data_IF_712540262946
#
_entry.id   IF_712540262946
#
_cell.length_a   1.000
_cell.length_b   1.000
_cell.length_c   1.000
_cell.angle_alpha   90.00
_cell.angle_beta   90.00
_cell.angle_gamma   90.00
#
_symmetry.space_group_name_H-M   'P 1'
#
loop_
_entity.id
_entity.type
_entity.pdbx_description
1 polymer ?
#
# COMPACT_ATOMS: atom_id res chain seq x y z
N UNK A 1 13.96 -9.11 -0.40
CA UNK A 1 12.47 -8.33 -0.28
C UNK A 1 11.80 -6.66 -1.60
N UNK A 2 13.12 -6.36 -1.95
CA UNK A 2 12.56 -5.36 -2.89
C UNK A 2 11.99 -6.27 -4.26
N UNK A 3 12.62 -7.34 -4.01
CA UNK A 3 12.09 -8.84 -5.39
C UNK A 3 10.61 -9.09 -5.29
N UNK A 4 9.58 -8.93 -3.83
CA UNK A 4 8.77 -9.28 -3.99
C UNK A 4 7.57 -8.18 -4.27
N UNK A 5 8.56 -7.02 -3.90
CA UNK A 5 7.63 -5.59 -4.25
C UNK A 5 7.32 -5.09 -6.17
N UNK A 6 8.69 -5.83 -6.47
CA UNK A 6 8.92 -5.48 -7.86
C UNK A 6 7.82 -6.46 -8.52
N UNK A 7 8.44 -7.96 -7.97
CA UNK A 7 7.35 -8.82 -9.24
C UNK A 7 5.85 -8.78 -8.80
N UNK A 8 5.15 -8.21 -7.82
CA UNK A 8 3.78 -7.56 -7.38
C UNK A 8 2.94 -6.83 -8.56
N UNK A 9 4.38 -6.14 -8.80
CA UNK A 9 3.88 -4.69 -9.62
C UNK A 9 4.66 -5.11 -10.98
N UNK A 10 4.91 -5.73 -11.57
CA UNK A 10 5.13 -6.66 -12.79
C UNK A 10 4.35 -7.21 -13.17
N UNK A 11 3.64 -8.41 -11.97
CA UNK A 11 2.43 -8.21 -12.14
C UNK A 11 0.99 -7.76 -12.52
N UNK A 12 1.10 -6.98 -11.48
CA UNK A 12 -0.31 -5.87 -11.61
C UNK A 12 -0.34 -5.02 -13.51
N UNK A 13 1.05 -4.67 -13.41
CA UNK A 13 1.05 -4.10 -15.11
C UNK A 13 0.64 -5.11 -15.59
N UNK A 14 1.13 -6.07 -16.11
CA UNK A 14 1.08 -6.77 -17.03
C UNK A 14 -0.79 -7.48 -17.10
N UNK A 15 -1.86 -8.15 -15.96
CA UNK A 15 -2.54 -8.02 -15.58
C UNK A 15 -3.53 -6.92 -16.03
N UNK A 16 -3.27 -5.54 -15.48
CA UNK A 16 -4.17 -4.39 -16.22
C UNK A 16 -3.46 -4.43 -17.95
N UNK A 17 -2.86 -4.56 -18.38
CA UNK A 17 -2.10 -4.46 -19.60
C UNK A 17 -2.42 -2.69 -19.51
N UNK A 18 -1.57 -2.52 -19.04
CA UNK A 18 -1.28 -1.03 -18.90
C UNK A 18 -0.35 -0.51 -20.21
N UNK A 19 -0.77 0.25 -20.87
CA UNK A 19 0.01 1.24 -22.27
C UNK A 19 0.89 2.03 -21.67
N UNK A 20 1.55 2.58 -22.95
CA UNK A 20 2.43 3.27 -22.64
C UNK A 20 1.77 4.73 -22.42
N UNK A 21 0.79 5.17 -23.06
CA UNK A 21 0.10 6.31 -22.54
C UNK A 21 -0.36 6.03 -20.84
N UNK A 22 -0.65 5.10 -20.46
CA UNK A 22 -0.49 4.93 -19.07
C UNK A 22 0.65 5.14 -18.12
N UNK A 23 1.75 4.95 -18.62
CA UNK A 23 2.79 4.69 -18.17
C UNK A 23 3.48 5.88 -16.74
N UNK A 24 2.95 6.71 -17.12
CA UNK A 24 3.44 8.30 -16.33
C UNK A 24 2.55 7.98 -14.85
N UNK A 25 0.89 8.04 -15.03
CA UNK A 25 0.21 7.16 -14.36
C UNK A 25 0.42 6.16 -13.13
N UNK A 26 1.01 5.03 -14.13
CA UNK A 26 1.18 4.14 -13.58
C UNK A 26 2.99 4.02 -12.77
N UNK A 27 3.96 4.89 -13.00
CA UNK A 27 4.73 5.15 -12.34
C UNK A 27 4.66 5.76 -10.70
N UNK A 28 3.66 6.72 -10.95
CA UNK A 28 3.29 7.58 -9.56
C UNK A 28 2.62 6.44 -8.57
N UNK A 29 2.12 5.35 -9.51
CA UNK A 29 1.05 4.57 -8.28
C UNK A 29 2.34 3.65 -8.00
N UNK A 30 3.22 3.37 -8.49
CA UNK A 30 4.23 2.20 -8.53
C UNK A 30 5.31 2.64 -7.23
N UNK A 31 5.56 4.00 -7.63
CA UNK A 31 6.17 4.59 -6.32
C UNK A 31 5.69 4.56 -4.91
N UNK A 32 4.34 5.12 -4.83
CA UNK A 32 3.48 5.26 -3.85
C UNK A 32 3.55 3.78 -3.17
N UNK A 33 3.46 2.61 -4.29
CA UNK A 33 3.46 1.31 -3.41
C UNK A 33 4.48 0.89 -2.94
N UNK A 34 5.63 1.00 -3.69
CA UNK A 34 6.86 0.57 -2.90
C UNK A 34 7.17 1.63 -1.82
N UNK A 35 7.10 2.43 -1.81
CA UNK A 35 7.18 3.22 -0.32
C UNK A 35 5.66 2.61 0.78
N UNK A 36 4.58 2.04 0.18
CA UNK A 36 3.54 1.45 1.45
C UNK A 36 4.57 0.21 1.95
N UNK A 37 4.89 -0.17 0.92
CA UNK A 37 5.24 -1.67 1.54
C UNK A 37 7.01 -1.61 2.18
N UNK A 38 7.60 -0.77 1.68
CA UNK A 38 8.73 -0.38 2.39
C UNK A 38 8.17 -0.09 4.32
N UNK A 39 7.49 1.06 4.12
CA UNK A 39 7.32 1.39 5.62
C UNK A 39 6.37 -0.03 6.24
N UNK A 40 5.50 -0.93 5.71
CA UNK A 40 5.06 -1.95 6.45
C UNK A 40 5.77 -2.76 6.84
N UNK A 41 7.24 -3.28 6.08
CA UNK A 41 8.07 -3.62 6.66
C UNK A 41 9.18 -2.95 7.74
N UNK A 42 9.58 -1.92 7.39
CA UNK A 42 9.88 -1.19 8.81
C UNK A 42 9.19 -1.34 9.91
N UNK A 43 7.46 -1.22 9.88
CA UNK A 43 7.20 -1.27 11.01
C UNK A 43 7.15 -2.89 11.09
N UNK A 44 7.03 -3.90 10.98
CA UNK A 44 7.32 -5.42 10.87
C UNK A 44 8.19 -6.03 11.94
N UNK A 45 9.87 -5.25 11.25
CA UNK A 45 11.22 -4.89 12.09
C UNK A 45 10.94 -4.52 13.58
N UNK A 46 10.08 -3.80 13.99
CA UNK A 46 9.88 -3.29 15.07
C UNK A 46 9.27 -3.13 16.07
N UNK A 47 7.95 -4.39 15.46
CA UNK A 47 7.17 -5.08 16.41
C UNK A 47 6.57 -5.52 17.47
N UNK A 48 8.16 -5.99 17.56
CA UNK A 48 8.82 -6.91 19.04
C UNK A 48 9.10 -5.69 20.54
N UNK A 49 9.83 -4.88 19.56
CA UNK A 49 9.67 -4.03 20.78
C UNK A 49 8.71 -3.32 20.79
N UNK A 50 7.64 -2.59 19.96
CA UNK A 50 6.61 -1.96 20.57
C UNK A 50 5.06 -2.76 21.18
N UNK A 51 5.25 -4.39 20.78
CA UNK A 51 4.62 -4.85 21.87
C UNK A 51 4.85 -4.82 23.19
N UNK A 52 6.41 -5.05 23.61
CA UNK A 52 7.10 -4.96 25.10
C UNK A 52 6.65 -3.67 25.80
N UNK A 53 6.77 -2.15 24.73
CA UNK A 53 6.57 -1.06 25.21
C UNK A 53 5.41 -0.79 25.59
N UNK A 54 4.07 -1.53 24.58
CA UNK A 54 2.67 -1.83 25.15
C UNK A 54 2.88 -2.11 26.30
N UNK A 55 3.23 -3.46 26.49
CA UNK A 55 2.88 -4.16 27.69
C UNK A 55 3.59 -3.43 29.22
N UNK A 56 4.46 -2.28 28.79
CA UNK A 56 4.85 -1.80 30.28
C UNK A 56 4.56 -0.38 30.35
N UNK A 57 3.35 0.21 29.02
CA UNK A 57 3.12 1.61 29.27
C UNK A 57 1.85 1.50 30.27
N UNK A 58 1.32 2.72 30.77
CA UNK A 58 -0.22 2.31 31.53
C UNK A 58 -1.18 2.42 30.24
N UNK A 59 -2.34 2.10 30.49
CA UNK A 59 -3.19 1.47 29.70
C UNK A 59 -3.46 2.63 28.76
N UNK A 60 -3.31 4.19 29.40
CA UNK A 60 -3.45 4.94 28.65
C UNK A 60 -2.42 5.54 27.48
N UNK A 61 -1.12 5.41 27.78
CA UNK A 61 -0.06 5.18 26.87
C UNK A 61 -0.28 4.54 25.72
N UNK A 62 -0.39 3.05 26.14
CA UNK A 62 -0.96 2.21 25.36
C UNK A 62 -1.79 2.12 23.97
N UNK A 63 -2.73 3.14 24.51
CA UNK A 63 -4.15 3.39 24.00
C UNK A 63 -3.33 4.32 22.73
N UNK A 64 -2.88 5.57 23.21
CA UNK A 64 -2.29 6.24 22.09
C UNK A 64 -1.37 5.92 21.53
N UNK A 65 -0.30 4.84 21.76
CA UNK A 65 0.30 3.73 20.53
C UNK A 65 -0.31 3.24 19.61
N UNK A 66 -1.66 2.62 20.06
CA UNK A 66 -2.52 2.36 19.12
C UNK A 66 -3.01 3.33 17.69
N UNK A 67 -3.74 4.65 18.13
CA UNK A 67 -3.97 5.56 17.84
C UNK A 67 -2.87 5.64 16.30
N UNK A 68 -1.63 5.84 16.90
CA UNK A 68 -0.20 6.52 16.40
C UNK A 68 -0.19 5.53 14.94
N UNK A 69 -0.21 4.43 15.34
CA UNK A 69 -0.27 3.34 14.36
C UNK A 69 -1.27 3.44 13.29
N UNK A 70 -2.59 3.30 13.74
CA UNK A 70 -3.26 3.65 13.08
C UNK A 70 -3.83 4.93 12.39
N UNK A 71 -3.24 6.07 12.72
CA UNK A 71 -3.19 7.31 11.87
C UNK A 71 -1.59 7.04 11.00
N UNK A 72 -0.46 6.24 11.04
CA UNK A 72 0.22 6.28 9.93
C UNK A 72 -0.53 5.56 8.83
N UNK A 73 -1.32 4.25 9.69
CA UNK A 73 -1.88 3.48 8.29
C UNK A 73 -2.80 3.96 7.64
N UNK A 74 -3.49 5.31 8.12
CA UNK A 74 -4.82 6.12 7.39
C UNK A 74 -3.93 6.76 6.80
N UNK A 75 -2.75 6.96 6.49
CA UNK A 75 -1.55 8.65 6.00
C UNK A 75 -1.56 7.73 4.55
N UNK A 76 -1.03 6.44 4.93
CA UNK A 76 -0.43 5.49 4.02
C UNK A 76 -1.44 4.85 2.77
N UNK A 77 -2.81 4.52 3.65
CA UNK A 77 -3.91 4.67 2.74
C UNK A 77 -4.09 5.82 1.85
N UNK A 78 -4.32 6.89 2.63
CA UNK A 78 -4.28 7.97 1.56
C UNK A 78 -3.45 8.30 0.28
N UNK A 79 -2.06 8.13 1.05
CA UNK A 79 -1.23 8.16 -0.07
C UNK A 79 -1.34 7.47 -1.13
N UNK A 80 -1.32 6.03 -0.99
CA UNK A 80 -2.00 5.51 -1.94
C UNK A 80 -2.72 5.17 -3.00
N UNK A 81 -4.47 5.67 -2.30
CA UNK A 81 -5.28 5.62 -2.99
C UNK A 81 -4.80 7.45 -3.52
N UNK A 82 -4.82 8.37 -3.31
CA UNK A 82 -4.23 9.71 -4.08
C UNK A 82 -3.65 9.04 -5.27
N UNK A 83 -2.49 8.79 -5.35
CA UNK A 83 -1.87 7.92 -6.44
C UNK A 83 -2.01 6.74 -7.07
N UNK A 84 -3.00 6.44 -6.60
CA UNK A 84 -4.24 5.56 -7.81
C UNK A 84 -5.18 6.00 -8.34
N UNK A 85 -5.86 6.93 -7.92
CA UNK A 85 -6.78 7.80 -8.68
C UNK A 85 -6.26 7.85 -10.03
N UNK A 86 -5.20 8.48 -10.18
CA UNK A 86 -4.79 9.17 -11.65
C UNK A 86 -5.03 8.23 -12.69
N UNK A 87 -4.45 6.83 -12.33
CA UNK A 87 -4.13 5.70 -13.12
C UNK A 87 -5.72 5.32 -13.48
N UNK A 88 -5.99 4.95 -12.17
CA UNK A 88 -7.39 4.35 -12.20
C UNK A 88 -8.27 5.50 -13.14
N UNK A 89 -8.30 6.15 -13.47
CA UNK A 89 -9.33 6.96 -14.14
C UNK A 89 -8.74 6.89 -15.42
N UNK A 90 -7.34 6.76 -15.71
CA UNK A 90 -6.88 6.22 -16.99
C UNK A 90 -6.77 5.01 -17.85
N UNK A 91 -7.86 4.18 -16.73
CA UNK A 91 -8.17 2.91 -17.45
C UNK A 91 -8.87 2.67 -18.05
N UNK A 92 -9.49 1.77 -18.98
CA UNK A 92 -10.38 1.87 -19.83
C UNK A 92 -11.14 0.47 -19.01
N UNK A 93 -12.93 0.41 -19.35
CA UNK A 93 -13.62 -0.19 -18.64
C UNK A 93 -13.69 -1.47 -18.41
N UNK A 94 -12.80 -2.31 -19.17
CA UNK A 94 -12.03 -3.46 -19.01
C UNK A 94 -11.02 -3.50 -17.96
N UNK A 95 -10.40 -2.99 -18.14
CA UNK A 95 -8.66 -2.58 -17.07
C UNK A 95 -9.71 -1.98 -15.76
N UNK A 96 -10.25 -0.99 -15.58
CA UNK A 96 -11.17 -1.02 -14.49
C UNK A 96 -11.84 -2.11 -13.37
N UNK A 97 -12.72 -3.10 -14.59
CA UNK A 97 -13.08 -4.06 -13.88
C UNK A 97 -12.11 -5.29 -13.75
N UNK A 98 -10.81 -5.59 -14.39
CA UNK A 98 -9.73 -6.18 -13.87
C UNK A 98 -8.98 -6.21 -12.48
N UNK A 99 -9.38 -4.50 -12.61
CA UNK A 99 -8.39 -3.95 -11.27
C UNK A 99 -9.13 -4.02 -10.21
N UNK A 100 -10.58 -4.04 -10.32
CA UNK A 100 -11.36 -4.31 -9.17
C UNK A 100 -11.20 -5.59 -8.53
N UNK A 101 -11.39 -6.81 -9.43
CA UNK A 101 -11.20 -8.03 -8.98
C UNK A 101 -9.94 -8.09 -8.71
N UNK A 102 -8.68 -8.26 -9.01
CA UNK A 102 -7.36 -8.30 -8.61
C UNK A 102 -7.53 -8.01 -7.29
N UNK A 103 -7.09 -6.07 -7.52
CA UNK A 103 -6.50 -6.03 -6.48
C UNK A 103 -7.74 -5.59 -5.12
N UNK A 104 -9.05 -5.92 -5.16
CA UNK A 104 -9.96 -6.12 -4.11
C UNK A 104 -10.20 -7.47 -3.82
N UNK A 105 -9.79 -8.32 -4.68
CA UNK A 105 -10.49 -9.89 -4.50
C UNK A 105 -9.13 -10.22 -3.50
N UNK A 106 -8.58 -9.76 -2.92
CA UNK A 106 -7.38 -10.59 -2.12
C UNK A 106 -6.29 -10.89 -1.85
N UNK A 107 -6.40 -9.05 -2.26
CA UNK A 107 -5.01 -8.24 -1.90
C UNK A 107 -4.99 -7.54 -0.90
N UNK A 108 -4.27 -7.51 0.15
CA UNK A 108 -3.98 -6.31 0.89
C UNK A 108 -3.23 -5.23 0.66
N UNK A 109 -3.98 -4.20 0.66
CA UNK A 109 -3.11 -3.15 0.40
C UNK A 109 -3.71 -1.96 1.87
#
# INVERSE_FOLDING_TARGET
MDEHIDGDLAYLKTVLKITEAQTPQWNVFADAFRADREKRADLCKDAREQVRAMRSASLLDAMTMVEDQLAERLDSLRAMKAALQPLYTSLSKEQKKTADDVMRGGQNF
#
